data_IF_205677560579
#
_entry.id   IF_205677560579
#
_cell.length_a   1.000
_cell.length_b   1.000
_cell.length_c   1.000
_cell.angle_alpha   90.00
_cell.angle_beta   90.00
_cell.angle_gamma   90.00
#
_symmetry.space_group_name_H-M   'P 1'
#
loop_
_entity.id
_entity.type
_entity.pdbx_description
1 polymer ?
#
# COMPACT_ATOMS: atom_id res chain seq x y z
N UNK A 1 25.96 -6.66 17.24
CA UNK A 1 24.47 -5.79 17.78
C UNK A 1 24.71 -4.53 16.92
N UNK A 2 25.72 -3.54 16.86
CA UNK A 2 25.62 -2.08 16.20
C UNK A 2 25.78 -2.15 14.86
N UNK A 3 25.76 -3.36 14.14
CA UNK A 3 25.96 -2.98 12.78
C UNK A 3 24.42 -3.59 12.00
N UNK A 4 23.98 -4.37 12.92
CA UNK A 4 22.00 -4.66 12.62
C UNK A 4 21.52 -3.44 12.57
N UNK A 5 21.44 -2.85 13.79
CA UNK A 5 21.13 -1.41 14.02
C UNK A 5 21.29 -0.31 12.57
N UNK A 6 22.59 0.02 12.49
CA UNK A 6 22.76 0.84 11.21
C UNK A 6 22.80 0.14 10.29
N UNK A 7 22.29 -1.07 9.60
CA UNK A 7 21.98 -1.45 8.22
C UNK A 7 20.24 -1.47 8.15
N UNK A 8 19.77 -1.93 9.47
CA UNK A 8 18.47 -1.42 9.78
C UNK A 8 17.97 -0.14 9.15
N UNK A 9 18.92 1.03 10.32
CA UNK A 9 18.39 2.46 10.00
C UNK A 9 18.44 2.77 8.66
N UNK A 10 19.77 2.27 8.03
CA UNK A 10 19.54 2.72 6.27
C UNK A 10 19.07 1.98 5.05
N UNK A 11 18.72 0.84 5.73
CA UNK A 11 17.28 0.50 5.04
C UNK A 11 15.73 1.13 4.93
N UNK A 12 15.62 1.56 6.61
CA UNK A 12 14.33 2.18 6.13
C UNK A 12 14.38 3.38 5.93
N UNK A 13 15.22 4.40 6.50
CA UNK A 13 15.39 5.81 5.84
C UNK A 13 15.81 5.94 4.17
N UNK A 14 16.21 4.88 3.74
CA UNK A 14 15.81 4.67 2.15
C UNK A 14 14.96 4.11 1.65
N UNK A 15 13.99 3.76 2.64
CA UNK A 15 12.47 2.83 1.96
C UNK A 15 11.42 4.04 2.30
N UNK A 16 11.55 5.16 3.33
CA UNK A 16 10.65 5.80 3.84
C UNK A 16 11.00 6.83 2.86
N UNK A 17 9.99 6.96 1.85
CA UNK A 17 9.68 8.14 0.89
C UNK A 17 9.10 8.85 1.78
N UNK A 18 9.77 10.43 2.08
CA UNK A 18 8.63 11.45 2.47
C UNK A 18 7.56 11.52 1.60
N UNK A 19 6.22 11.43 1.45
CA UNK A 19 5.57 11.57 0.23
C UNK A 19 5.68 13.03 -0.38
N UNK A 20 6.48 14.01 0.17
CA UNK A 20 7.35 15.57 -0.06
C UNK A 20 7.70 15.29 -1.01
N UNK A 21 8.66 14.07 -1.05
CA UNK A 21 9.80 14.18 -2.15
C UNK A 21 9.90 13.09 -3.71
N UNK A 22 8.09 12.67 -3.30
CA UNK A 22 8.08 12.13 -4.76
C UNK A 22 6.90 12.60 -5.39
N UNK A 23 6.78 14.16 -5.04
CA UNK A 23 6.09 14.52 -6.25
C UNK A 23 6.21 15.64 -6.82
N UNK A 24 7.15 15.61 -8.20
CA UNK A 24 7.45 16.18 -8.68
C UNK A 24 6.13 16.46 -10.08
N UNK A 25 5.00 15.99 -10.07
CA UNK A 25 3.90 15.84 -11.08
C UNK A 25 2.68 16.56 -9.98
N UNK A 26 2.21 17.79 -10.52
CA UNK A 26 1.06 18.24 -10.11
C UNK A 26 0.01 17.42 -9.86
N UNK A 27 -0.02 16.10 -9.84
CA UNK A 27 -1.53 15.34 -10.16
C UNK A 27 -1.23 13.88 -9.19
N UNK A 28 -0.09 13.64 -8.73
CA UNK A 28 0.18 12.19 -8.06
C UNK A 28 0.65 12.80 -6.84
N UNK A 29 -0.07 11.86 -5.58
CA UNK A 29 -0.81 12.17 -4.70
C UNK A 29 0.20 10.79 -3.99
N UNK A 30 1.26 10.54 -2.70
CA UNK A 30 1.52 9.25 -2.24
C UNK A 30 1.42 9.74 -0.87
N UNK A 31 0.56 9.43 -0.07
CA UNK A 31 0.89 9.67 1.58
C UNK A 31 1.09 8.18 2.31
N UNK A 32 2.09 7.84 3.10
CA UNK A 32 2.28 6.90 4.17
C UNK A 32 2.22 7.84 5.42
N UNK A 33 1.32 7.13 6.34
CA UNK A 33 0.79 7.13 7.48
C UNK A 33 0.88 6.31 8.61
N UNK A 34 1.85 6.69 10.12
CA UNK A 34 2.12 5.64 10.92
C UNK A 34 1.21 5.73 11.87
N UNK A 35 0.45 4.77 12.75
CA UNK A 35 -0.05 5.01 14.23
C UNK A 35 0.23 4.11 15.03
N UNK A 36 0.51 3.97 16.03
CA UNK A 36 0.44 3.19 17.38
C UNK A 36 -0.65 3.23 18.19
N UNK A 37 -1.25 2.83 18.81
CA UNK A 37 -2.48 2.88 19.58
C UNK A 37 -2.03 1.77 20.80
N UNK A 38 -1.79 2.52 22.28
CA UNK A 38 -1.53 1.58 23.40
C UNK A 38 -2.63 1.53 24.18
N UNK A 39 -2.84 0.49 24.95
CA UNK A 39 -3.68 0.12 25.97
C UNK A 39 -3.06 0.89 26.88
N UNK A 40 -4.46 1.46 27.64
CA UNK A 40 -4.06 2.10 28.55
C UNK A 40 -3.78 1.32 30.49
N UNK A 41 -3.97 0.20 30.32
CA UNK A 41 -3.32 -0.93 31.14
C UNK A 41 -2.10 -1.29 30.36
N UNK A 42 -1.57 -0.99 29.67
CA UNK A 42 -0.20 -1.51 28.91
C UNK A 42 1.05 -0.12 29.37
N UNK A 43 2.18 -0.34 29.72
CA UNK A 43 3.12 0.23 30.30
C UNK A 43 4.23 0.43 28.99
N UNK A 44 4.50 1.50 28.22
CA UNK A 44 5.52 1.27 27.18
C UNK A 44 6.67 2.26 27.88
N UNK A 45 7.68 1.74 27.81
CA UNK A 45 9.16 2.94 27.69
C UNK A 45 9.41 3.95 27.20
N UNK A 46 9.19 5.33 27.24
CA UNK A 46 9.10 6.79 26.86
C UNK A 46 10.28 6.34 25.72
N UNK A 47 11.47 5.63 25.75
CA UNK A 47 12.65 5.95 24.69
C UNK A 47 11.52 5.34 22.93
N UNK A 48 10.89 3.89 23.45
CA UNK A 48 10.36 3.56 22.82
C UNK A 48 9.40 4.65 22.09
N UNK A 49 8.29 5.00 22.83
CA UNK A 49 7.53 6.27 21.88
C UNK A 49 8.58 7.63 21.64
N UNK A 50 9.27 7.81 22.06
CA UNK A 50 10.25 8.49 21.47
C UNK A 50 10.85 8.08 20.13
N UNK A 51 11.10 7.24 19.96
CA UNK A 51 11.72 6.45 18.76
C UNK A 51 10.59 6.31 17.38
N UNK A 52 9.36 6.09 17.83
CA UNK A 52 7.94 5.95 17.22
C UNK A 52 7.78 7.34 16.73
N UNK A 53 8.16 8.68 16.83
CA UNK A 53 7.09 9.60 16.34
C UNK A 53 8.58 10.50 15.62
N UNK A 54 9.72 10.14 16.39
CA UNK A 54 10.54 11.07 15.94
C UNK A 54 11.42 10.16 14.63
N UNK A 55 11.70 9.16 14.47
CA UNK A 55 12.31 7.84 13.59
C UNK A 55 10.85 7.42 12.41
N UNK A 56 9.77 7.22 12.84
CA UNK A 56 8.89 6.83 12.44
C UNK A 56 7.96 7.41 11.75
N UNK A 57 8.08 8.71 12.04
CA UNK A 57 6.73 10.02 12.41
C UNK A 57 5.35 9.30 12.41
N UNK A 58 5.42 8.82 13.34
CA UNK A 58 4.29 8.04 13.73
C UNK A 58 3.55 8.50 14.74
N UNK A 59 1.46 8.96 14.96
CA UNK A 59 1.13 9.09 15.24
C UNK A 59 0.92 8.12 16.83
N UNK A 60 1.12 8.59 17.80
CA UNK A 60 1.18 7.73 18.88
C UNK A 60 0.38 8.31 20.30
N UNK A 61 -0.46 7.15 20.45
CA UNK A 61 -1.55 7.56 21.58
C UNK A 61 -1.90 6.16 22.95
N UNK A 62 -2.17 6.64 23.51
CA UNK A 62 -2.58 5.81 24.30
C UNK A 62 -4.22 5.59 24.72
N UNK A 63 -4.69 5.09 24.55
CA UNK A 63 -6.43 4.50 24.53
C UNK A 63 -7.03 3.62 25.22
N UNK A 64 -8.53 3.41 26.26
CA UNK A 64 -9.06 2.25 26.64
C UNK A 64 -9.67 1.25 26.02
N UNK A 65 -8.59 -0.11 25.61
CA UNK A 65 -8.99 -1.26 24.78
C UNK A 65 -10.11 -1.53 25.32
N UNK A 66 -10.71 -1.49 26.29
CA UNK A 66 -12.01 -1.83 26.65
C UNK A 66 -13.14 -0.72 25.90
N UNK A 67 -13.09 0.38 25.55
CA UNK A 67 -13.69 0.99 24.93
C UNK A 67 -14.35 0.65 23.44
N UNK A 68 -15.37 0.47 23.36
CA UNK A 68 -15.79 0.55 21.81
C UNK A 68 -15.37 1.70 20.94
N UNK A 69 -15.27 2.79 21.43
CA UNK A 69 -15.14 4.09 20.73
C UNK A 69 -13.66 4.08 20.27
N UNK A 70 -13.07 3.22 21.14
CA UNK A 70 -11.57 3.10 20.66
C UNK A 70 -10.97 2.40 19.18
N UNK A 71 -11.61 1.51 18.88
CA UNK A 71 -11.79 0.90 17.61
C UNK A 71 -12.58 2.00 16.40
N UNK A 72 -13.88 2.60 16.68
CA UNK A 72 -13.56 3.61 16.13
C UNK A 72 -12.79 4.49 16.26
N UNK A 73 -12.05 5.00 16.80
CA UNK A 73 -11.08 6.18 16.44
C UNK A 73 -10.13 5.42 15.60
N UNK A 74 -9.19 4.18 15.72
CA UNK A 74 -8.85 3.76 14.85
C UNK A 74 -8.72 3.71 13.37
N UNK A 75 -10.53 3.49 12.74
CA UNK A 75 -10.93 3.05 11.76
C UNK A 75 -10.96 4.69 11.26
N UNK A 76 -11.50 5.93 11.94
CA UNK A 76 -11.63 7.42 11.94
C UNK A 76 -10.16 7.78 11.44
N UNK A 77 -8.92 7.17 11.84
CA UNK A 77 -8.29 7.55 11.68
C UNK A 77 -7.44 7.22 10.56
N UNK A 78 -7.57 5.83 10.02
CA UNK A 78 -6.95 5.13 8.78
C UNK A 78 -7.37 6.01 7.45
N UNK A 79 -9.56 5.80 7.68
CA UNK A 79 -10.21 6.73 7.15
C UNK A 79 -9.62 8.52 6.03
N UNK A 80 -9.40 8.89 7.57
CA UNK A 80 -8.29 10.52 7.21
C UNK A 80 -7.62 10.62 6.21
N UNK A 81 -6.53 9.18 6.91
CA UNK A 81 -5.15 9.64 6.12
C UNK A 81 -4.97 8.11 4.63
N UNK A 82 -6.37 8.38 4.62
CA UNK A 82 -6.41 6.87 2.85
C UNK A 82 -7.87 7.92 2.22
N UNK A 83 -7.75 9.25 2.61
CA UNK A 83 -8.81 10.30 1.79
C UNK A 83 -10.01 9.91 1.54
N UNK A 84 -10.44 8.59 2.73
CA UNK A 84 -11.70 8.17 3.37
C UNK A 84 -11.96 6.74 1.83
N UNK A 85 -11.00 6.37 1.38
CA UNK A 85 -10.77 4.92 0.86
C UNK A 85 -10.77 3.59 1.72
N UNK A 86 -10.46 3.86 2.92
CA UNK A 86 -10.47 2.94 3.81
C UNK A 86 -11.33 3.03 5.16
N UNK A 87 -12.62 2.57 5.29
CA UNK A 87 -13.50 3.65 6.03
C UNK A 87 -13.09 2.11 7.83
N UNK A 88 -12.72 1.19 7.40
CA UNK A 88 -12.82 0.04 8.53
C UNK A 88 -11.75 -0.91 8.17
N UNK A 89 -10.60 -0.74 9.27
CA UNK A 89 -9.97 -1.95 9.10
C UNK A 89 -9.96 -2.95 10.41
N UNK A 90 -10.59 -2.18 11.45
CA UNK A 90 -10.83 -2.99 12.59
C UNK A 90 -12.68 -3.24 13.16
N UNK A 91 -12.82 -4.19 13.55
CA UNK A 91 -14.16 -4.61 14.21
C UNK A 91 -14.36 -4.17 15.45
N UNK A 92 -13.33 -4.72 15.88
CA UNK A 92 -12.97 -4.49 17.64
C UNK A 92 -12.01 -4.78 18.44
N UNK A 93 -11.29 -4.55 19.37
CA UNK A 93 -9.86 -4.82 19.86
C UNK A 93 -10.02 -5.73 20.66
N UNK A 94 -9.39 -7.18 20.83
CA UNK A 94 -9.53 -8.50 21.57
C UNK A 94 -8.82 -7.82 22.91
N UNK A 95 -9.36 -8.42 24.00
CA UNK A 95 -9.07 -8.10 25.24
C UNK A 95 -7.34 -8.41 26.07
N UNK A 96 -6.84 -9.07 24.59
CA UNK A 96 -5.67 -9.73 25.12
C UNK A 96 -4.53 -8.75 24.41
N UNK A 97 -5.27 -8.04 23.40
CA UNK A 97 -4.45 -6.93 23.31
C UNK A 97 -3.84 -5.20 23.40
N UNK A 98 -2.74 -5.08 23.74
CA UNK A 98 -1.62 -4.25 24.69
C UNK A 98 -1.27 -3.23 23.58
N UNK A 99 -1.47 -3.86 22.59
CA UNK A 99 -0.70 -2.28 21.25
C UNK A 99 -1.42 -2.48 19.79
N UNK A 100 -1.96 -2.02 19.42
CA UNK A 100 -2.14 -1.96 17.40
C UNK A 100 -1.24 -1.07 16.83
N UNK A 101 -0.86 -1.31 15.79
CA UNK A 101 0.31 -0.71 14.80
C UNK A 101 -0.36 -0.40 14.04
N UNK A 102 -1.08 0.58 12.87
CA UNK A 102 -1.64 1.31 11.71
C UNK A 102 -0.09 1.75 10.73
N UNK A 103 -0.14 1.03 9.97
CA UNK A 103 0.46 2.15 8.71
C UNK A 103 -0.84 1.85 7.28
N UNK A 104 -1.04 3.54 6.90
CA UNK A 104 -2.00 3.60 6.31
C UNK A 104 -1.22 4.25 4.61
N UNK A 105 -1.01 3.35 3.37
CA UNK A 105 -0.76 3.98 2.48
C UNK A 105 -1.92 4.51 1.40
N UNK A 106 -1.68 5.45 0.64
CA UNK A 106 -2.31 6.13 -0.25
C UNK A 106 -1.91 6.66 -1.20
N UNK A 107 -2.29 6.31 -2.82
CA UNK A 107 -1.93 6.83 -3.93
C UNK A 107 -2.95 6.95 -4.95
N UNK A 108 -2.79 7.98 -5.21
CA UNK A 108 -3.87 8.65 -6.25
C UNK A 108 -2.48 9.42 -7.44
N UNK A 109 -2.92 8.85 -8.72
CA UNK A 109 -2.38 9.54 -9.73
C UNK A 109 -3.15 9.29 -11.23
N UNK A 110 -3.08 10.47 -11.79
CA UNK A 110 -3.83 9.87 -13.31
C UNK A 110 -2.78 9.04 -14.11
N UNK A 111 -3.29 8.62 -15.25
CA UNK A 111 -2.45 7.59 -16.24
C UNK A 111 -1.82 9.05 -17.39
N UNK A 112 -0.43 8.53 -17.57
CA UNK A 112 0.07 9.13 -18.32
C UNK A 112 -0.62 9.23 -19.50
N UNK A 113 -1.41 8.41 -19.93
CA UNK A 113 -2.38 8.30 -20.89
C UNK A 113 -3.44 7.90 -20.33
N UNK A 114 -4.33 8.45 -20.82
CA UNK A 114 -5.79 7.66 -19.83
C UNK A 114 -6.48 7.17 -21.01
N UNK A 115 -7.19 6.61 -20.31
CA UNK A 115 -7.94 5.69 -20.66
C UNK A 115 -9.63 6.25 -21.50
N UNK A 116 -10.10 6.00 -21.87
CA UNK A 116 -11.29 6.42 -22.62
C UNK A 116 -12.10 5.98 -22.48
N UNK A 117 -13.07 7.19 -21.23
CA UNK A 117 -14.06 6.50 -20.64
C UNK A 117 -15.24 6.18 -21.73
N UNK A 118 -15.07 6.43 -22.87
CA UNK A 118 -16.30 6.16 -24.05
C UNK A 118 -15.88 4.78 -24.02
N UNK A 119 -15.11 4.04 -24.24
CA UNK A 119 -14.09 2.67 -24.74
C UNK A 119 -14.43 1.59 -23.47
N UNK A 120 -15.26 2.05 -22.59
CA UNK A 120 -15.77 1.11 -21.76
C UNK A 120 -16.86 0.36 -22.08
N UNK A 121 -16.92 -1.02 -22.15
CA UNK A 121 -17.66 -2.32 -21.99
C UNK A 121 -18.06 -3.02 -21.40
N UNK A 122 -18.89 -3.13 -21.23
CA UNK A 122 -19.17 -4.87 -20.21
C UNK A 122 -18.95 -5.93 -20.82
N UNK A 123 -17.99 -6.69 -19.42
CA UNK A 123 -17.15 -7.76 -19.79
C UNK A 123 -17.25 -8.65 -18.73
N UNK A 124 -16.87 -9.78 -18.43
CA UNK A 124 -16.88 -10.97 -17.67
C UNK A 124 -15.80 -10.91 -17.17
N UNK A 125 -15.60 -11.20 -15.96
CA UNK A 125 -14.44 -10.97 -15.52
C UNK A 125 -14.90 -12.55 -14.32
N UNK A 126 -14.00 -13.62 -14.81
CA UNK A 126 -13.44 -14.82 -14.67
C UNK A 126 -13.03 -14.59 -13.22
N UNK A 127 -13.57 -14.39 -11.39
CA UNK A 127 -13.14 -14.45 -10.41
C UNK A 127 -12.89 -15.54 -10.04
N UNK A 128 -12.25 -15.86 -8.59
CA UNK A 128 -12.16 -17.27 -8.11
C UNK A 128 -13.29 -17.85 -7.47
N UNK A 129 -14.05 -16.87 -6.76
CA UNK A 129 -15.94 -16.91 -6.49
C UNK A 129 -16.76 -17.15 -7.70
N UNK A 130 -16.51 -17.19 -8.76
CA UNK A 130 -17.28 -17.13 -10.09
C UNK A 130 -17.30 -15.71 -10.78
N UNK A 131 -18.11 -15.86 -11.82
CA UNK A 131 -18.16 -15.24 -13.07
C UNK A 131 -18.75 -13.69 -12.77
N UNK A 132 -18.42 -12.52 -12.83
CA UNK A 132 -19.38 -11.55 -12.20
C UNK A 132 -19.28 -10.59 -13.68
N UNK A 133 -20.17 -9.60 -13.97
CA UNK A 133 -19.89 -8.60 -14.73
C UNK A 133 -19.48 -7.63 -14.66
N UNK A 134 -18.78 -6.90 -15.25
CA UNK A 134 -17.92 -5.58 -14.53
C UNK A 134 -18.04 -4.60 -15.80
N UNK A 135 -17.68 -3.12 -15.90
CA UNK A 135 -17.39 -2.40 -16.46
C UNK A 135 -15.65 -2.46 -16.73
N UNK A 136 -15.48 -2.58 -18.00
CA UNK A 136 -14.08 -3.28 -18.43
C UNK A 136 -13.39 -1.66 -19.53
N UNK A 137 -12.35 -1.25 -18.88
CA UNK A 137 -11.66 -0.34 -19.63
C UNK A 137 -10.37 -1.17 -20.62
N UNK A 138 -10.60 -0.44 -22.01
CA UNK A 138 -9.86 -0.56 -23.09
C UNK A 138 -8.96 0.09 -23.32
N UNK A 139 -8.07 -0.34 -24.05
CA UNK A 139 -6.81 0.70 -24.50
C UNK A 139 -6.03 -0.07 -25.46
N UNK A 140 -5.49 0.35 -26.28
CA UNK A 140 -4.41 0.27 -27.02
C UNK A 140 -3.66 1.05 -27.44
N UNK A 141 -2.39 0.56 -26.84
CA UNK A 141 -0.88 1.76 -26.77
C UNK A 141 0.18 0.78 -26.73
N UNK A 142 1.38 1.33 -27.23
CA UNK A 142 2.93 0.84 -27.13
C UNK A 142 3.01 0.63 -25.28
N UNK A 143 3.66 -0.34 -25.26
CA UNK A 143 3.79 -0.53 -23.98
C UNK A 143 5.50 -0.74 -23.57
N UNK A 144 6.14 -0.97 -22.56
CA UNK A 144 7.34 -1.47 -22.06
C UNK A 144 7.21 -3.27 -21.72
N UNK A 145 7.41 -4.26 -22.65
CA UNK A 145 7.03 -5.64 -22.61
C UNK A 145 8.47 -6.36 -22.11
N UNK A 146 8.40 -7.27 -21.19
CA UNK A 146 8.87 -8.00 -20.84
C UNK A 146 8.15 -9.30 -20.85
N UNK A 147 9.33 -10.50 -21.10
CA UNK A 147 8.49 -11.96 -20.43
C UNK A 147 9.80 -12.75 -20.16
N UNK A 148 9.76 -13.68 -18.71
CA UNK A 148 10.31 -14.06 -18.46
C UNK A 148 9.56 -15.87 -17.89
N UNK A 149 10.07 -16.85 -18.30
CA UNK A 149 9.70 -18.64 -18.29
C UNK A 149 7.97 -18.60 -18.17
N UNK A 150 7.31 -17.74 -19.49
CA UNK A 150 6.11 -17.74 -19.63
C UNK A 150 5.37 -16.79 -18.92
N UNK A 151 5.89 -15.90 -18.13
CA UNK A 151 4.98 -14.89 -17.38
C UNK A 151 5.02 -13.39 -17.73
N UNK A 152 4.11 -12.61 -18.66
CA UNK A 152 4.21 -11.36 -19.00
C UNK A 152 3.99 -10.39 -18.31
N UNK A 153 4.95 -9.26 -18.27
CA UNK A 153 4.57 -8.17 -17.70
C UNK A 153 4.52 -6.61 -19.28
N UNK A 154 3.32 -6.07 -18.62
CA UNK A 154 3.83 -4.59 -18.99
C UNK A 154 3.74 -3.90 -17.63
N UNK A 155 4.27 -2.29 -18.26
CA UNK A 155 4.31 -1.28 -17.49
C UNK A 155 3.44 -0.23 -18.13
N UNK A 156 3.12 0.49 -17.01
CA UNK A 156 1.65 1.77 -17.42
C UNK A 156 2.15 2.65 -16.85
N UNK A 157 2.58 3.80 -17.28
CA UNK A 157 3.17 5.00 -16.47
C UNK A 157 2.01 5.64 -15.96
N UNK A 158 2.39 6.35 -14.81
CA UNK A 158 1.39 7.63 -14.39
C UNK A 158 2.13 8.84 -14.51
N UNK A 159 1.02 9.91 -14.90
CA UNK A 159 1.90 11.65 -15.13
C UNK A 159 2.74 11.29 -14.51
N UNK A 160 3.60 12.44 -15.17
CA UNK A 160 4.90 13.00 -14.57
C UNK A 160 6.26 11.96 -14.34
N UNK A 161 5.74 10.78 -14.66
CA UNK A 161 7.01 9.95 -15.50
C UNK A 161 7.69 9.20 -14.30
N UNK A 162 7.19 9.67 -12.90
CA UNK A 162 7.95 8.79 -11.38
C UNK A 162 7.50 7.37 -11.36
N UNK A 163 6.33 7.25 -11.61
CA UNK A 163 5.54 6.20 -11.38
C UNK A 163 4.77 4.97 -12.24
N UNK A 164 4.87 4.09 -12.27
CA UNK A 164 4.32 3.18 -13.13
C UNK A 164 3.81 2.03 -12.20
N UNK A 165 2.71 1.23 -13.06
CA UNK A 165 1.83 -0.29 -12.55
C UNK A 165 2.61 -1.15 -13.44
N UNK A 166 2.98 -1.29 -12.95
CA UNK A 166 3.52 -2.87 -13.28
C UNK A 166 1.91 -3.83 -13.47
N UNK A 167 1.85 -4.70 -14.50
CA UNK A 167 0.79 -6.04 -14.89
C UNK A 167 1.25 -6.88 -14.58
N UNK A 168 1.45 -7.97 -14.34
CA UNK A 168 2.03 -9.42 -14.43
C UNK A 168 1.41 -10.00 -14.86
N UNK A 169 0.96 -10.96 -15.65
CA UNK A 169 0.15 -11.89 -16.34
C UNK A 169 1.06 -13.59 -16.25
N UNK A 170 0.43 -14.26 -15.39
CA UNK A 170 0.75 -15.95 -14.97
C UNK A 170 0.97 -16.23 -16.37
N UNK A 171 2.04 -17.44 -16.63
CA UNK A 171 1.63 -18.63 -17.53
C UNK A 171 0.63 -18.96 -17.75
N UNK A 172 -0.17 -19.56 -18.74
CA UNK A 172 -1.28 -20.41 -18.82
C UNK A 172 -1.45 -21.63 -17.70
N UNK A 173 -2.36 -21.22 -17.21
CA UNK A 173 -2.65 -22.38 -15.96
C UNK A 173 -2.10 -22.50 -14.88
N UNK A 174 -1.61 -21.26 -14.44
CA UNK A 174 -0.82 -21.18 -13.21
C UNK A 174 -1.66 -19.88 -12.25
N UNK A 175 -1.50 -19.95 -11.04
CA UNK A 175 -2.13 -18.92 -10.28
C UNK A 175 -1.23 -17.87 -10.31
N UNK A 176 -2.30 -16.28 -9.53
CA UNK A 176 -0.91 -15.21 -9.68
C UNK A 176 0.15 -15.28 -8.56
N UNK A 177 -0.52 -16.51 -7.34
CA UNK A 177 0.12 -16.66 -5.91
C UNK A 177 1.59 -17.63 -6.68
N UNK A 178 1.52 -18.39 -7.86
CA UNK A 178 2.78 -18.84 -8.07
C UNK A 178 3.86 -18.26 -8.78
N UNK A 179 4.22 -17.23 -9.43
CA UNK A 179 5.12 -16.40 -9.67
C UNK A 179 5.54 -15.67 -8.60
N UNK A 180 5.26 -15.26 -7.49
CA UNK A 180 5.43 -14.23 -6.41
C UNK A 180 7.09 -14.69 -6.15
N UNK A 181 7.41 -16.01 -5.49
CA UNK A 181 8.82 -16.23 -5.64
C UNK A 181 9.50 -15.85 -6.55
N UNK A 182 9.24 -15.64 -7.17
CA UNK A 182 10.24 -15.25 -8.69
C UNK A 182 9.80 -13.55 -9.25
N UNK A 183 9.40 -12.82 -7.97
CA UNK A 183 9.33 -11.73 -8.26
C UNK A 183 10.75 -11.07 -7.23
N UNK A 184 11.98 -10.95 -7.85
CA UNK A 184 12.40 -10.44 -7.57
C UNK A 184 13.23 -9.30 -7.85
N UNK A 185 14.21 -8.15 -7.16
CA UNK A 185 14.84 -6.98 -7.98
C UNK A 185 15.41 -7.17 -8.92
N UNK A 186 16.41 -8.25 -9.36
CA UNK A 186 16.74 -8.46 -10.71
C UNK A 186 15.43 -8.41 -11.92
N UNK A 187 14.26 -8.78 -11.45
CA UNK A 187 13.50 -8.91 -12.47
C UNK A 187 12.88 -7.57 -12.71
N UNK A 188 13.00 -6.58 -11.87
CA UNK A 188 12.82 -4.86 -12.18
C UNK A 188 14.02 -4.22 -12.98
N UNK A 189 14.98 -4.87 -12.80
CA UNK A 189 16.48 -4.30 -13.65
C UNK A 189 16.72 -4.67 -14.62
N UNK A 190 15.70 -5.62 -15.66
CA UNK A 190 16.17 -6.34 -16.97
C UNK A 190 15.04 -5.67 -17.85
#
# INVERSE_FOLDING_TARGET
EGQTKVELDNALNGSYFKAEDLGDGKDVTVQSSSSVWISDDFSVRNRYVSLLEKDFDAFVTTQNFADPATAQAINNWCSEHTSGKIDQIIDRIGPDMVMVLVNALYFNAPWADAFDETAVNEAVFHGRSGDTSVRMMARRATFNYAEYQGARMIEIPYAGGSYAMYVILPPAGMSPESILPYISESLYRS
#
